data_IF_618786847071
#
_entry.id   IF_618786847071
#
_cell.length_a   1.000
_cell.length_b   1.000
_cell.length_c   1.000
_cell.angle_alpha   90.00
_cell.angle_beta   90.00
_cell.angle_gamma   90.00
#
_symmetry.space_group_name_H-M   'P 1'
#
loop_
_entity.id
_entity.type
_entity.pdbx_description
1 polymer ?
#
# COMPACT_ATOMS: atom_id res chain seq x y z
N UNK A 1 -62.58 3.83 44.09
CA UNK A 1 -61.77 5.51 44.03
C UNK A 1 -61.11 4.43 42.93
N UNK A 2 -61.16 5.32 41.76
CA UNK A 2 -59.92 4.94 40.32
C UNK A 2 -59.02 4.93 40.61
N UNK A 3 -58.38 4.07 39.63
CA UNK A 3 -57.49 4.62 38.59
C UNK A 3 -57.08 3.07 38.13
N UNK A 4 -56.77 3.53 36.78
CA UNK A 4 -56.67 2.99 35.72
C UNK A 4 -55.34 3.17 35.68
N UNK A 5 -54.51 1.90 34.94
CA UNK A 5 -53.26 1.52 34.31
C UNK A 5 -53.10 0.55 33.19
N UNK A 6 -53.55 1.02 32.08
CA UNK A 6 -53.40 0.76 30.46
C UNK A 6 -52.54 -0.87 30.48
N UNK A 7 -53.06 -2.01 29.53
CA UNK A 7 -52.13 -2.57 28.26
C UNK A 7 -51.23 -3.63 28.65
N UNK A 8 -51.39 -5.25 28.38
CA UNK A 8 -51.80 -5.49 27.50
C UNK A 8 -50.55 -5.11 26.39
N UNK A 9 -49.79 -6.63 25.90
CA UNK A 9 -48.65 -6.89 25.38
C UNK A 9 -47.85 -7.88 25.11
N UNK A 10 -48.15 -9.41 24.96
CA UNK A 10 -47.09 -9.94 24.47
C UNK A 10 -47.14 -10.29 23.39
N UNK A 11 -45.62 -10.11 23.05
CA UNK A 11 -44.78 -9.42 21.91
C UNK A 11 -43.81 -9.43 21.70
N UNK A 12 -42.88 -10.83 21.06
CA UNK A 12 -41.86 -11.05 19.75
C UNK A 12 -40.24 -10.71 20.69
N UNK A 13 -39.80 -11.23 21.21
CA UNK A 13 -38.22 -10.56 21.38
C UNK A 13 -37.61 -9.56 20.21
N UNK A 14 -37.77 -8.85 20.12
CA UNK A 14 -37.26 -7.71 19.16
C UNK A 14 -35.77 -8.66 18.34
N UNK A 15 -36.13 -9.32 17.06
CA UNK A 15 -34.67 -9.87 16.70
C UNK A 15 -34.07 -8.32 16.41
N UNK A 16 -32.68 -9.25 16.98
CA UNK A 16 -31.64 -8.04 16.73
C UNK A 16 -31.56 -7.69 15.73
N UNK A 17 -32.04 -6.44 14.85
CA UNK A 17 -31.81 -5.63 13.83
C UNK A 17 -30.47 -5.89 13.45
N UNK A 18 -30.35 -6.53 12.34
CA UNK A 18 -28.62 -6.86 11.40
C UNK A 18 -28.16 -5.82 10.66
N UNK A 19 -28.81 -4.49 10.77
CA UNK A 19 -28.28 -3.23 9.96
C UNK A 19 -27.89 -1.82 10.90
N UNK A 20 -27.03 -2.29 12.15
CA UNK A 20 -26.86 -1.76 12.74
C UNK A 20 -25.17 -2.43 12.73
N UNK A 21 -24.25 -2.55 11.66
CA UNK A 21 -23.04 -2.52 11.72
C UNK A 21 -22.22 -1.42 12.61
N UNK A 22 -21.32 -2.05 13.73
CA UNK A 22 -21.00 -0.69 14.74
C UNK A 22 -19.94 0.13 13.79
N UNK A 23 -19.93 1.36 13.94
CA UNK A 23 -19.25 2.54 13.29
C UNK A 23 -17.84 2.42 13.26
N UNK A 24 -17.41 1.56 12.53
CA UNK A 24 -16.09 1.32 12.34
C UNK A 24 -15.38 2.29 12.27
N UNK A 25 -14.81 3.92 13.05
CA UNK A 25 -13.18 4.48 12.99
C UNK A 25 -12.60 3.79 12.39
N UNK A 26 -12.41 2.73 11.68
CA UNK A 26 -11.17 2.28 11.43
C UNK A 26 -10.80 1.68 10.15
N UNK A 27 -11.26 2.39 9.35
CA UNK A 27 -11.28 2.64 7.62
C UNK A 27 -10.13 3.18 7.41
N UNK A 28 -8.76 3.45 7.78
CA UNK A 28 -7.73 3.45 7.11
C UNK A 28 -6.28 2.54 7.03
N UNK A 29 -6.96 1.20 7.47
CA UNK A 29 -6.11 -0.02 7.71
C UNK A 29 -6.54 -0.58 6.75
N UNK A 30 -7.52 -0.66 5.71
CA UNK A 30 -8.28 -1.50 5.06
C UNK A 30 -6.96 -1.68 3.34
N UNK A 31 -6.89 -0.14 3.24
CA UNK A 31 -6.04 -0.15 2.39
C UNK A 31 -4.63 -0.80 2.20
N UNK A 32 -3.78 -0.36 3.56
CA UNK A 32 -2.80 -0.71 3.26
C UNK A 32 -2.01 -1.87 3.37
N UNK A 33 -2.77 -3.12 3.36
CA UNK A 33 -2.64 -4.85 3.46
C UNK A 33 -3.26 -4.86 2.19
N UNK A 34 -3.67 -4.38 1.49
CA UNK A 34 -3.96 -4.86 -0.14
C UNK A 34 -2.50 -4.74 -0.71
N UNK A 35 -2.49 -5.94 -1.76
CA UNK A 35 -1.47 -6.12 -3.03
C UNK A 35 -1.49 -4.87 -3.44
N UNK A 36 0.03 -4.16 -3.70
CA UNK A 36 0.03 -3.30 -5.22
C UNK A 36 -0.14 -4.02 -6.11
N UNK A 37 -0.75 -3.46 -6.89
CA UNK A 37 -1.15 -4.33 -8.41
C UNK A 37 0.25 -4.07 -9.23
N UNK A 38 1.17 -4.21 -10.26
CA UNK A 38 1.93 -3.98 -11.26
C UNK A 38 2.00 -2.93 -11.72
N UNK A 39 0.56 -2.43 -12.56
CA UNK A 39 0.30 -1.17 -12.86
C UNK A 39 0.23 0.10 -11.71
N UNK A 40 0.27 0.08 -10.31
CA UNK A 40 0.46 1.12 -9.50
C UNK A 40 2.11 1.00 -9.31
N UNK A 41 2.51 0.07 -9.36
CA UNK A 41 3.84 -0.06 -9.17
C UNK A 41 4.68 0.83 -10.52
N UNK A 42 4.26 0.43 -11.77
CA UNK A 42 4.83 1.21 -12.35
C UNK A 42 4.43 2.62 -12.66
N UNK A 43 3.74 2.85 -12.33
CA UNK A 43 3.56 4.54 -12.09
C UNK A 43 4.38 5.04 -11.29
N UNK A 44 4.06 4.34 -10.30
CA UNK A 44 4.79 5.02 -8.57
C UNK A 44 6.18 5.07 -8.93
N UNK A 45 6.77 3.45 -9.63
CA UNK A 45 8.44 3.93 -10.15
C UNK A 45 8.64 4.95 -11.18
N UNK A 46 8.14 5.24 -11.87
CA UNK A 46 7.78 6.58 -13.08
C UNK A 46 7.90 8.05 -12.39
N UNK A 47 6.81 8.13 -11.35
CA UNK A 47 6.76 9.13 -10.48
C UNK A 47 8.01 9.19 -9.89
N UNK A 48 8.65 8.45 -9.46
CA UNK A 48 9.72 8.24 -8.15
C UNK A 48 10.85 8.60 -9.23
N UNK A 49 11.31 8.00 -10.79
CA UNK A 49 12.16 8.20 -11.63
C UNK A 49 12.13 9.83 -11.41
N UNK A 50 10.94 10.41 -11.73
CA UNK A 50 11.57 11.77 -12.87
C UNK A 50 11.68 12.63 -11.38
N UNK A 51 11.95 12.58 -9.94
CA UNK A 51 12.43 13.08 -8.83
C UNK A 51 13.78 13.44 -8.83
N UNK A 52 13.93 14.69 -8.80
CA UNK A 52 15.40 14.86 -8.63
C UNK A 52 16.49 14.00 -7.21
N UNK A 53 15.45 13.61 -6.32
CA UNK A 53 15.78 13.07 -5.20
C UNK A 53 15.91 11.13 -5.75
N UNK A 54 15.39 10.80 -6.85
CA UNK A 54 15.47 9.54 -7.28
C UNK A 54 16.75 8.11 -6.44
N UNK A 55 18.07 9.13 -6.62
CA UNK A 55 18.71 8.60 -6.04
C UNK A 55 18.87 8.31 -5.22
N UNK A 56 17.85 8.63 -3.93
CA UNK A 56 17.60 8.05 -2.58
C UNK A 56 16.89 6.49 -2.55
N UNK A 57 15.96 6.75 -3.72
CA UNK A 57 14.95 5.41 -4.12
C UNK A 57 15.86 4.14 -4.46
N UNK A 58 16.92 4.46 -5.29
CA UNK A 58 18.07 3.45 -5.42
C UNK A 58 19.18 3.32 -4.63
N UNK A 59 19.43 3.89 -3.35
CA UNK A 59 19.90 3.64 -2.28
C UNK A 59 19.26 2.28 -1.47
N UNK A 60 17.88 3.10 -1.16
CA UNK A 60 17.20 2.22 -0.49
C UNK A 60 17.38 0.84 -0.66
N UNK A 61 16.81 1.06 -2.49
CA UNK A 61 16.83 -0.33 -3.27
C UNK A 61 18.10 -1.50 -3.41
N UNK A 62 19.34 -1.13 -2.73
CA UNK A 62 20.52 -1.11 -2.75
C UNK A 62 20.32 -1.87 -1.23
N UNK A 63 19.86 -1.29 -0.34
CA UNK A 63 19.97 -2.15 1.08
C UNK A 63 18.37 -3.28 0.76
N UNK A 64 17.92 -2.96 0.45
CA UNK A 64 17.18 -4.16 0.19
C UNK A 64 17.30 -5.12 -0.89
N UNK A 65 17.96 -4.90 -1.40
CA UNK A 65 17.90 -6.17 -2.34
C UNK A 65 19.56 -6.93 -2.81
N UNK A 66 20.84 -5.63 -1.58
CA UNK A 66 21.90 -5.70 -1.30
C UNK A 66 22.32 -5.20 -2.62
N UNK A 67 23.90 -4.99 -2.64
CA UNK A 67 24.61 -3.77 -3.40
C UNK A 67 24.46 -4.43 -4.70
N UNK A 68 25.17 -5.55 -4.94
CA UNK A 68 25.78 -6.81 -6.42
C UNK A 68 24.19 -6.57 -7.01
N UNK A 69 23.38 -7.36 -6.24
CA UNK A 69 21.98 -6.97 -7.01
C UNK A 69 21.51 -6.05 -7.79
N UNK A 70 21.48 -4.73 -7.16
CA UNK A 70 21.09 -3.31 -7.56
C UNK A 70 21.89 -2.88 -8.21
N UNK A 71 23.12 -3.21 -8.54
CA UNK A 71 24.12 -2.81 -9.36
C UNK A 71 23.98 -3.41 -10.87
N UNK A 72 23.96 -4.39 -10.45
CA UNK A 72 23.83 -5.71 -11.49
C UNK A 72 22.48 -4.82 -13.17
N UNK A 73 21.53 -4.85 -11.99
CA UNK A 73 20.21 -4.16 -12.60
C UNK A 73 20.33 -2.90 -13.11
N UNK A 74 20.78 -2.08 -12.32
CA UNK A 74 21.79 -0.67 -12.93
C UNK A 74 22.31 -0.39 -14.45
N UNK A 75 23.31 -1.52 -13.98
CA UNK A 75 24.22 -1.68 -15.43
C UNK A 75 23.69 -2.14 -16.66
N UNK A 76 22.98 -3.37 -16.35
CA UNK A 76 21.88 -3.68 -17.68
C UNK A 76 20.71 -2.89 -17.91
N UNK A 77 20.47 -1.75 -17.15
CA UNK A 77 19.32 -0.78 -17.57
C UNK A 77 20.20 0.27 -17.97
N UNK A 78 21.50 0.97 -17.99
CA UNK A 78 22.33 1.27 -18.44
C UNK A 78 22.49 0.82 -20.14
N UNK A 79 23.22 -0.45 -19.87
CA UNK A 79 23.53 -1.02 -21.32
C UNK A 79 22.43 -1.45 -22.18
N UNK A 80 21.33 -1.65 -21.74
CA UNK A 80 19.79 -1.32 -22.76
C UNK A 80 19.46 0.09 -22.74
N UNK A 81 20.10 1.10 -22.96
CA UNK A 81 19.50 2.34 -22.45
C UNK A 81 18.05 2.71 -22.32
N UNK A 82 18.11 2.51 -20.98
CA UNK A 82 16.89 1.95 -20.32
C UNK A 82 16.35 3.44 -19.80
N UNK A 83 15.20 3.59 -19.42
CA UNK A 83 14.93 4.59 -18.60
C UNK A 83 15.02 4.19 -17.55
N UNK A 84 15.41 5.32 -16.85
CA UNK A 84 15.22 4.89 -14.63
C UNK A 84 14.54 4.70 -14.21
N UNK A 85 13.16 4.50 -14.87
CA UNK A 85 12.04 4.15 -14.45
C UNK A 85 11.69 2.86 -14.30
N UNK A 86 12.12 1.86 -15.68
CA UNK A 86 12.43 0.74 -15.80
C UNK A 86 13.29 -0.06 -15.41
N UNK A 87 14.47 0.06 -14.59
CA UNK A 87 15.47 -0.14 -14.12
C UNK A 87 14.88 -0.24 -12.63
N UNK A 88 13.98 0.73 -11.86
CA UNK A 88 13.52 1.26 -10.82
C UNK A 88 12.79 0.16 -10.45
N UNK A 89 11.87 -0.20 -11.30
CA UNK A 89 10.91 -1.29 -11.91
C UNK A 89 11.33 -2.74 -11.90
N UNK A 90 12.26 -2.68 -12.09
CA UNK A 90 12.81 -4.15 -11.99
C UNK A 90 13.71 -4.50 -10.86
N UNK A 91 13.97 -3.92 -10.39
CA UNK A 91 14.45 -3.60 -8.67
C UNK A 91 13.21 -3.88 -7.66
N UNK A 92 11.86 -2.82 -8.33
CA UNK A 92 11.23 -3.46 -6.77
C UNK A 92 10.29 -4.67 -7.65
N UNK A 93 10.24 -5.32 -8.54
CA UNK A 93 9.75 -6.70 -8.86
C UNK A 93 10.91 -7.31 -8.41
N UNK A 94 12.24 -7.48 -8.68
CA UNK A 94 13.05 -8.12 -7.80
C UNK A 94 13.41 -8.38 -6.31
N UNK A 95 12.80 -7.41 -5.56
CA UNK A 95 12.23 -7.21 -3.62
C UNK A 95 11.19 -7.84 -4.12
N UNK A 96 10.09 -7.60 -4.57
CA UNK A 96 8.48 -8.73 -4.23
C UNK A 96 9.14 -9.89 -4.56
N UNK A 97 9.78 -10.46 -5.90
CA UNK A 97 9.83 -11.75 -5.68
C UNK A 97 10.96 -12.92 -4.22
N UNK A 98 11.78 -11.60 -3.65
CA UNK A 98 12.20 -12.06 -2.96
C UNK A 98 11.67 -12.42 -1.27
N UNK A 99 10.26 -11.48 -1.45
CA UNK A 99 9.42 -11.81 -0.45
C UNK A 99 8.94 -13.59 -0.29
N UNK A 100 8.31 -14.00 0.76
CA UNK A 100 8.06 -15.51 1.29
C UNK A 100 6.63 -15.54 0.42
N UNK A 101 6.58 -15.30 -0.33
CA UNK A 101 5.03 -15.10 -1.31
C UNK A 101 5.08 -14.46 -2.28
N UNK A 102 6.02 -13.49 -2.77
CA UNK A 102 6.05 -12.54 -3.92
C UNK A 102 5.10 -11.56 -4.06
N UNK A 103 4.38 -11.45 -2.44
CA UNK A 103 3.45 -10.67 -2.01
C UNK A 103 4.11 -9.10 -1.80
N UNK A 104 4.19 -7.87 -2.02
CA UNK A 104 4.35 -6.35 -1.98
C UNK A 104 2.97 -5.60 -1.42
N UNK A 105 2.81 -5.29 -0.56
CA UNK A 105 1.61 -4.66 0.56
C UNK A 105 1.20 -3.31 -0.43
N UNK A 106 0.42 -2.57 -0.03
CA UNK A 106 0.61 -0.65 -0.82
C UNK A 106 1.55 -0.43 0.67
N UNK A 107 0.79 -0.66 1.73
CA UNK A 107 1.45 -0.12 3.18
C UNK A 107 3.03 -0.51 2.53
N UNK A 108 3.47 -1.09 2.78
CA UNK A 108 4.90 -1.49 2.43
C UNK A 108 5.87 -0.55 1.23
N UNK A 109 5.09 -0.40 0.29
CA UNK A 109 5.18 0.59 -0.82
C UNK A 109 5.78 2.27 -0.35
N UNK A 110 4.21 2.51 0.28
CA UNK A 110 4.29 3.79 1.05
C UNK A 110 5.02 4.22 1.96
N UNK A 111 5.81 3.13 3.34
CA UNK A 111 6.25 2.98 4.07
C UNK A 111 7.96 3.42 3.72
N UNK A 112 8.43 2.74 2.24
CA UNK A 112 9.62 2.56 1.68
C UNK A 112 9.26 4.19 1.40
N UNK A 113 8.42 5.19 0.58
CA UNK A 113 8.50 5.96 -0.33
C UNK A 113 8.78 7.57 0.88
N UNK A 114 7.97 7.03 1.64
CA UNK A 114 8.30 7.52 3.35
C UNK A 114 9.82 8.00 3.83
N UNK A 115 9.97 6.77 4.11
CA UNK A 115 11.58 6.53 4.39
C UNK A 115 12.75 7.15 3.47
N UNK A 116 12.29 7.51 2.09
CA UNK A 116 12.84 8.75 1.18
C UNK A 116 12.85 9.38 1.02
N UNK A 117 11.53 10.23 2.03
CA UNK A 117 10.94 11.54 2.10
C UNK A 117 10.35 11.71 0.78
N UNK A 118 9.33 11.03 0.12
CA UNK A 118 8.59 11.12 -1.36
C UNK A 118 7.10 10.86 -0.61
N UNK A 119 6.77 11.12 0.59
CA UNK A 119 5.64 11.30 1.13
C UNK A 119 4.50 11.39 0.24
N UNK A 120 4.37 12.73 -0.43
CA UNK A 120 3.70 13.29 -1.79
C UNK A 120 3.42 12.01 -2.59
N UNK A 121 4.64 11.27 -3.00
CA UNK A 121 3.50 10.10 -4.10
C UNK A 121 3.10 9.28 -2.66
N UNK A 122 3.53 8.84 -1.57
CA UNK A 122 2.81 7.74 -0.99
C UNK A 122 1.18 8.22 -0.57
N UNK A 123 1.58 9.77 -0.43
CA UNK A 123 -0.34 9.95 0.33
C UNK A 123 -1.20 10.22 -1.49
N UNK A 124 -0.45 9.76 -2.24
CA UNK A 124 -1.42 9.30 -3.78
C UNK A 124 -1.62 8.48 -3.91
N UNK A 125 -0.96 7.17 -2.97
CA UNK A 125 -1.31 5.71 -3.16
C UNK A 125 -2.37 5.63 -1.96
N UNK A 126 -2.36 6.13 -0.60
CA UNK A 126 -2.94 5.82 0.78
C UNK A 126 -3.52 7.46 0.70
N UNK A 127 -5.15 7.34 0.06
CA UNK A 127 -5.69 8.61 0.68
C UNK A 127 -6.80 8.59 1.62
#
# INVERSE_FOLDING_TARGET
MVRETKTLGEGIPATADPTKLPNVKNIANHDSTRQITDLELADIVEKVACQSNSHLFYHKMQTLLGRDVANTLDTKGNRLEQPRSKTFYHMIMTYRGRKQFGLLEVGEVVKMLHSINMSKIAEKIEP
#
